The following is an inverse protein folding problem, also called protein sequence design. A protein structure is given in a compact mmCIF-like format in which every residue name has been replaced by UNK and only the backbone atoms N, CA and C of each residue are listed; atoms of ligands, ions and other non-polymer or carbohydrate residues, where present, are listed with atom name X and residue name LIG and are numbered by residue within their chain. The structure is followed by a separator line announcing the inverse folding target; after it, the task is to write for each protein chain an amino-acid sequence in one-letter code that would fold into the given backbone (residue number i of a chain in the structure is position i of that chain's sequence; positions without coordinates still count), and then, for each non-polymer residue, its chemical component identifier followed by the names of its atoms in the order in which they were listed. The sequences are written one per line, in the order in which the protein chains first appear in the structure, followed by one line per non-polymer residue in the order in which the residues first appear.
data_IF_181418077315
#
_entry.id   IF_181418077315
#
_cell.length_a   1.000
_cell.length_b   1.000
_cell.length_c   1.000
_cell.angle_alpha   90.00
_cell.angle_beta   90.00
_cell.angle_gamma   90.00
#
_symmetry.space_group_name_H-M   'P 1'
#
loop_
_entity.id
_entity.type
_entity.pdbx_description
1 polymer ?
#
# COMPACT_ATOMS: atom_id res chain seq x y z
N UNK A 1 35.41 -42.22 1.06
CA UNK A 1 35.12 -41.18 1.52
C UNK A 1 35.17 -40.21 0.63
N UNK A 2 34.87 -39.89 -0.79
CA UNK A 2 34.40 -38.93 -1.45
C UNK A 2 33.60 -38.61 -1.88
N UNK A 3 32.03 -39.90 -1.51
CA UNK A 3 30.94 -39.82 -1.76
C UNK A 3 30.19 -38.57 -0.86
N UNK A 4 30.57 -38.96 0.14
CA UNK A 4 30.06 -37.85 1.21
C UNK A 4 30.91 -36.19 1.28
N UNK A 5 31.99 -35.96 0.52
CA UNK A 5 32.40 -34.72 0.02
C UNK A 5 31.34 -33.87 -1.09
N UNK A 6 31.42 -35.03 -1.77
CA UNK A 6 30.79 -34.14 -2.74
C UNK A 6 29.48 -34.08 -2.78
N UNK A 7 28.44 -34.75 -2.08
CA UNK A 7 27.00 -34.55 -1.48
C UNK A 7 27.33 -33.34 -0.58
N UNK A 8 28.65 -33.15 0.27
CA UNK A 8 28.42 -31.33 1.01
C UNK A 8 28.66 -30.49 0.15
N UNK A 9 29.02 -30.29 -0.93
CA UNK A 9 29.69 -29.71 -1.36
C UNK A 9 28.46 -29.03 -2.60
N UNK A 10 27.55 -29.90 -3.27
CA UNK A 10 26.13 -29.49 -3.96
C UNK A 10 25.33 -29.23 -2.64
N UNK A 11 24.93 -29.42 -1.20
CA UNK A 11 24.03 -29.01 -0.12
C UNK A 11 24.61 -27.32 -0.19
N UNK A 12 25.66 -27.58 0.01
CA UNK A 12 26.49 -25.78 0.17
C UNK A 12 26.23 -24.87 -0.93
N UNK A 13 26.29 -25.03 -2.15
CA UNK A 13 26.31 -24.61 -3.57
C UNK A 13 24.38 -24.46 -3.62
N UNK A 14 23.57 -24.46 -3.07
CA UNK A 14 22.17 -24.65 -3.00
C UNK A 14 21.87 -23.91 -1.72
N UNK A 15 22.56 -24.09 -1.03
CA UNK A 15 22.19 -23.13 0.56
C UNK A 15 22.61 -21.41 0.77
N UNK A 16 23.70 -21.20 0.07
CA UNK A 16 24.02 -19.85 -0.23
C UNK A 16 23.00 -19.14 -0.59
N UNK A 17 22.55 -19.32 -2.29
CA UNK A 17 21.84 -18.63 -2.84
C UNK A 17 20.35 -18.76 -2.05
N UNK A 18 20.22 -20.24 -1.65
CA UNK A 18 18.87 -20.09 -0.53
C UNK A 18 18.92 -18.98 0.77
N UNK A 19 19.82 -18.61 1.19
CA UNK A 19 19.83 -18.10 2.16
C UNK A 19 20.01 -16.52 2.10
N UNK A 20 20.58 -15.85 0.61
CA UNK A 20 20.31 -14.63 0.47
C UNK A 20 19.11 -14.06 -0.05
N UNK A 21 18.60 -15.31 -0.47
CA UNK A 21 17.01 -15.33 -1.40
C UNK A 21 16.36 -14.94 -0.35
N UNK A 22 16.40 -15.80 1.02
CA UNK A 22 15.36 -15.47 1.87
C UNK A 22 16.05 -14.29 2.93
N UNK A 23 17.40 -13.97 2.78
CA UNK A 23 17.55 -12.76 3.46
C UNK A 23 16.93 -11.65 2.45
N UNK A 24 16.69 -11.73 1.20
CA UNK A 24 16.13 -10.17 0.32
C UNK A 24 14.96 -10.12 1.04
N UNK A 25 14.01 -11.34 0.72
CA UNK A 25 12.73 -11.38 1.45
C UNK A 25 12.26 -11.04 2.53
N UNK A 26 13.34 -11.17 3.32
CA UNK A 26 12.81 -10.81 4.78
C UNK A 26 13.29 -9.50 4.89
N UNK A 27 14.35 -8.82 4.34
CA UNK A 27 14.51 -7.03 4.14
C UNK A 27 13.44 -6.22 3.46
N UNK A 28 13.21 -6.80 2.06
CA UNK A 28 12.42 -6.40 1.27
C UNK A 28 10.85 -6.65 2.82
N UNK A 29 10.58 -7.31 3.02
CA UNK A 29 9.46 -7.63 4.29
C UNK A 29 9.46 -6.78 5.25
N UNK A 30 10.66 -6.18 5.92
CA UNK A 30 10.80 -5.76 7.42
C UNK A 30 11.06 -4.13 6.47
N UNK A 31 11.25 -3.98 5.59
CA UNK A 31 11.17 -2.22 4.85
C UNK A 31 10.05 -1.58 4.19
N UNK A 32 9.49 -3.19 4.18
CA UNK A 32 7.83 -2.80 3.65
C UNK A 32 7.16 -2.38 4.54
N UNK A 33 7.11 -3.15 5.78
CA UNK A 33 6.22 -3.28 7.33
C UNK A 33 6.59 -1.64 7.72
N UNK A 34 7.69 -1.49 8.08
CA UNK A 34 8.49 -0.17 8.51
C UNK A 34 7.89 0.62 7.49
N UNK A 35 7.62 1.17 6.28
CA UNK A 35 7.03 2.10 5.60
C UNK A 35 5.93 2.16 5.97
N UNK A 36 5.21 1.16 5.55
CA UNK A 36 3.71 0.76 5.87
C UNK A 36 2.84 1.62 7.41
N UNK A 37 4.31 1.27 8.16
CA UNK A 37 3.33 1.69 9.98
C UNK A 37 4.74 3.23 10.13
N UNK A 38 5.52 3.54 9.25
CA UNK A 38 6.32 4.38 9.98
C UNK A 38 5.62 5.75 10.03
N UNK A 39 5.83 6.69 11.10
CA UNK A 39 5.17 7.72 11.49
C UNK A 39 3.63 7.78 11.26
N UNK A 40 3.19 6.37 12.17
CA UNK A 40 2.13 6.44 12.41
C UNK A 40 1.60 6.09 13.66
N UNK A 41 2.67 5.46 14.75
CA UNK A 41 2.50 5.38 16.24
C UNK A 41 1.90 6.72 17.09
N UNK A 42 2.31 7.64 16.91
CA UNK A 42 1.46 9.09 17.69
C UNK A 42 0.09 9.40 17.01
N UNK A 43 0.03 8.91 16.00
CA UNK A 43 -1.42 9.30 15.18
C UNK A 43 -2.55 8.56 15.42
N UNK A 44 -3.48 9.22 15.65
CA UNK A 44 -4.95 9.29 15.37
C UNK A 44 -5.29 7.87 14.51
N UNK A 45 -6.10 6.67 14.83
CA UNK A 45 -6.24 5.67 13.93
C UNK A 45 -6.81 6.20 12.29
N UNK A 46 -7.60 7.41 12.36
CA UNK A 46 -8.21 8.31 11.28
C UNK A 46 -7.13 8.87 10.26
N UNK A 47 -6.40 9.26 11.17
CA UNK A 47 -4.78 9.79 10.15
C UNK A 47 -4.07 9.09 10.02
N UNK A 48 -3.77 7.63 10.59
CA UNK A 48 -3.54 6.68 9.93
C UNK A 48 -3.99 5.84 8.35
N UNK A 49 -5.01 5.89 8.72
CA UNK A 49 -6.14 5.66 7.57
C UNK A 49 -5.97 6.51 5.91
N UNK A 50 -5.91 7.78 6.71
CA UNK A 50 -6.11 8.82 5.80
C UNK A 50 -4.29 8.73 5.10
N UNK A 51 -3.38 8.96 5.80
CA UNK A 51 -1.89 8.26 5.42
C UNK A 51 -1.31 7.45 4.57
N UNK A 52 -2.54 6.21 4.84
CA UNK A 52 -2.52 4.64 4.18
C UNK A 52 -2.99 5.25 2.86
N UNK A 53 -3.98 5.86 2.73
CA UNK A 53 -4.66 6.09 1.41
C UNK A 53 -3.80 7.06 0.39
N UNK A 54 -3.12 8.52 1.20
CA UNK A 54 -2.01 9.10 0.54
C UNK A 54 -0.94 8.14 -0.21
N UNK A 55 -0.26 7.72 0.58
CA UNK A 55 0.79 6.56 -0.10
C UNK A 55 0.50 5.37 -1.09
N UNK A 56 -0.79 4.80 -1.07
CA UNK A 56 -1.25 3.71 -1.53
C UNK A 56 -1.88 4.75 -3.17
N UNK A 57 -2.39 6.36 -2.96
CA UNK A 57 -2.88 7.45 -4.38
C UNK A 57 -1.59 7.41 -4.86
N UNK A 58 -0.28 7.33 -4.03
CA UNK A 58 1.15 8.05 -4.80
C UNK A 58 1.36 6.70 -5.59
N UNK A 59 1.37 5.88 -5.26
CA UNK A 59 2.02 4.45 -5.86
C UNK A 59 0.83 4.05 -7.05
N UNK A 60 -0.32 4.45 -6.63
CA UNK A 60 -1.48 4.38 -7.97
C UNK A 60 -1.30 5.37 -8.98
N UNK A 61 -0.47 6.45 -9.01
CA UNK A 61 -0.04 7.45 -9.37
C UNK A 61 -1.49 8.19 -9.68
N UNK A 62 -1.84 8.66 -8.54
CA UNK A 62 -3.26 9.36 -8.04
C UNK A 62 -2.16 10.51 -6.79
N UNK A 63 -1.15 10.74 -6.99
CA UNK A 63 -0.70 11.55 -6.05
C UNK A 63 -1.61 13.20 -5.61
N UNK A 64 -1.28 13.13 -4.01
CA UNK A 64 -2.20 14.21 -3.58
C UNK A 64 -1.05 15.42 -3.73
N UNK A 65 -2.14 16.84 -4.42
CA UNK A 65 -1.06 17.95 -4.88
C UNK A 65 -1.11 18.57 -3.77
N UNK A 66 -0.39 19.79 -3.63
CA UNK A 66 0.10 20.34 -2.40
C UNK A 66 -1.23 21.52 -1.86
N UNK A 67 -1.81 21.83 -2.95
CA UNK A 67 -2.58 22.84 -2.40
C UNK A 67 -4.30 22.05 -2.06
N UNK A 68 -4.17 20.59 -2.51
CA UNK A 68 -5.42 19.99 -2.29
C UNK A 68 -5.75 19.58 -1.04
N UNK A 69 -7.12 19.88 -0.79
CA UNK A 69 -7.69 19.43 1.16
C UNK A 69 -8.10 17.93 0.90
N UNK A 70 -7.62 17.69 2.16
CA UNK A 70 -8.41 16.14 2.34
C UNK A 70 -9.82 15.71 1.50
N UNK A 71 -10.73 16.45 1.35
CA UNK A 71 -11.79 16.06 0.81
C UNK A 71 -11.70 15.96 -1.10
N UNK A 72 -11.35 16.94 -1.15
CA UNK A 72 -10.69 16.83 -2.17
C UNK A 72 -10.04 15.98 -3.08
N UNK A 73 -8.83 15.37 -2.26
CA UNK A 73 -8.30 14.11 -2.87
C UNK A 73 -9.09 13.08 -2.52
N UNK A 74 -9.87 12.74 -1.92
CA UNK A 74 -10.79 11.47 -1.58
C UNK A 74 -12.15 11.42 -2.87
N UNK A 75 -12.61 12.78 -3.63
CA UNK A 75 -13.57 12.84 -4.19
C UNK A 75 -12.38 12.85 -5.74
N UNK A 76 -11.11 13.11 -6.05
CA UNK A 76 -10.54 12.84 -7.05
C UNK A 76 -10.00 11.23 -7.05
N UNK A 77 -9.99 10.53 -6.16
CA UNK A 77 -9.90 8.99 -6.16
C UNK A 77 -10.75 8.73 -6.45
N UNK A 78 -12.26 8.68 -5.96
CA UNK A 78 -13.38 8.47 -6.37
C UNK A 78 -13.60 8.56 -8.05
N UNK A 79 -13.16 9.71 -8.52
CA UNK A 79 -13.56 10.61 -9.67
C UNK A 79 -12.77 9.37 -10.59
N UNK A 80 -11.55 9.09 -10.40
CA UNK A 80 -10.55 7.91 -11.11
C UNK A 80 -10.68 6.49 -11.09
N UNK A 81 -11.38 6.14 -9.84
CA UNK A 81 -11.92 4.74 -9.67
C UNK A 81 -13.28 5.06 -8.92
N UNK A 82 -14.10 4.64 -9.68
CA UNK A 82 -15.56 4.99 -9.35
C UNK A 82 -16.02 4.14 -7.75
N UNK A 83 -15.50 3.14 -8.15
CA UNK A 83 -15.81 1.55 -7.03
C UNK A 83 -15.42 2.40 -5.73
N UNK A 84 -14.25 3.32 -5.82
CA UNK A 84 -13.64 3.26 -4.21
C UNK A 84 -13.95 4.64 -3.84
N UNK A 85 -15.02 5.48 -4.52
CA UNK A 85 -15.48 6.75 -4.04
C UNK A 85 -16.34 6.83 -2.58
N UNK A 86 -17.00 6.26 -2.15
CA UNK A 86 -17.43 6.34 -0.91
C UNK A 86 -16.85 6.21 0.08
N UNK A 87 -15.97 5.06 0.17
CA UNK A 87 -14.49 4.73 1.22
C UNK A 87 -13.70 5.32 1.23
N UNK A 88 -13.29 6.60 -0.25
CA UNK A 88 -12.11 7.75 -0.04
C UNK A 88 -13.00 8.77 0.53
N UNK A 89 -14.02 9.31 -0.15
CA UNK A 89 -14.38 10.12 0.82
C UNK A 89 -15.04 9.88 2.64
N UNK A 90 -15.40 8.62 2.31
CA UNK A 90 -15.84 8.59 3.88
C UNK A 90 -14.11 8.96 5.33
N UNK A 91 -13.20 8.18 4.22
CA UNK A 91 -12.13 8.12 4.76
C UNK A 91 -11.21 9.71 4.96
N UNK A 92 -11.31 10.47 3.48
CA UNK A 92 -11.18 12.10 3.86
C UNK A 92 -11.69 12.72 4.57
N UNK A 93 -13.82 12.52 4.41
CA UNK A 93 -14.32 13.52 5.71
C UNK A 93 -13.78 13.18 7.10
N UNK A 94 -13.82 12.26 7.40
CA UNK A 94 -13.27 11.43 8.95
C UNK A 94 -12.34 11.85 8.96
N UNK A 95 -10.83 11.95 8.04
CA UNK A 95 -9.98 12.70 8.62
C UNK A 95 -9.96 14.19 8.78
N UNK A 96 -10.69 14.85 7.75
CA UNK A 96 -10.80 16.35 7.99
C UNK A 96 -11.46 16.92 9.46
N UNK A 97 -12.35 16.26 9.96
CA UNK A 97 -13.56 16.19 10.80
C UNK A 97 -12.40 16.06 11.68
N UNK A 98 -11.55 14.84 12.29
CA UNK A 98 -10.99 15.00 13.23
C UNK A 98 -9.69 15.99 13.12
N UNK A 99 -9.18 16.25 12.06
CA UNK A 99 -8.24 17.06 11.90
C UNK A 99 -8.21 18.76 12.35
N UNK A 100 -9.83 19.49 11.88
CA UNK A 100 -9.77 20.29 11.73
C UNK A 100 -11.08 20.61 13.16
N UNK A 101 -12.03 19.47 12.80
CA UNK A 101 -13.06 19.68 14.09
C UNK A 101 -12.80 18.97 15.50
N UNK A 102 -11.52 18.94 15.98
CA UNK A 102 -11.22 18.16 16.63
C UNK A 102 -12.29 17.62 17.39
N UNK A 103 -13.12 16.75 17.01
CA UNK A 103 -13.44 15.05 17.63
C UNK A 103 -12.73 13.63 16.69
N UNK A 104 -12.94 12.84 17.76
CA UNK A 104 -12.33 11.78 18.10
C UNK A 104 -13.33 10.92 17.51
N UNK A 105 -13.07 9.85 16.44
CA UNK A 105 -14.04 9.04 16.12
C UNK A 105 -14.16 7.90 17.27
N UNK A 106 -15.47 7.47 16.91
CA UNK A 106 -15.89 6.66 17.89
C UNK A 106 -15.59 4.87 17.33
N UNK A 107 -15.72 3.97 18.52
CA UNK A 107 -15.16 2.78 17.84
C UNK A 107 -16.13 2.16 16.66
N UNK A 108 -17.38 2.85 16.67
CA UNK A 108 -18.16 1.86 15.50
C UNK A 108 -17.76 2.92 14.07
N UNK A 109 -17.34 4.37 14.80
CA UNK A 109 -16.99 5.02 13.21
C UNK A 109 -15.60 4.49 13.02
N UNK A 110 -14.41 3.95 13.74
CA UNK A 110 -13.50 3.34 13.19
C UNK A 110 -13.31 2.06 12.39
N UNK A 111 -14.21 0.84 13.18
CA UNK A 111 -15.05 -0.12 12.62
C UNK A 111 -15.24 0.12 10.61
N UNK A 112 -16.60 0.95 11.06
CA UNK A 112 -16.74 1.37 9.21
C UNK A 112 -15.79 1.87 8.58
N UNK A 113 -14.54 2.71 9.18
CA UNK A 113 -13.49 3.17 8.51
C UNK A 113 -12.39 2.00 7.97
N UNK A 114 -12.40 0.94 8.88
CA UNK A 114 -11.38 -0.24 8.11
C UNK A 114 -12.23 -0.71 7.30
N UNK A 115 -13.05 -1.33 7.37
CA UNK A 115 -13.88 -1.69 6.22
C UNK A 115 -14.37 -1.02 4.73
N UNK A 116 -14.31 0.01 4.89
CA UNK A 116 -13.65 0.94 3.54
C UNK A 116 -12.89 1.11 3.29
N UNK A 117 -11.59 0.77 4.15
CA UNK A 117 -10.17 0.75 3.80
C UNK A 117 -9.89 -0.50 3.06
N UNK A 118 -10.36 -1.58 3.51
CA UNK A 118 -10.35 -2.95 3.04
C UNK A 118 -10.85 -2.94 1.74
N UNK A 119 -11.93 -2.40 1.31
CA UNK A 119 -12.60 -2.40 -0.40
C UNK A 119 -11.53 -1.76 -0.97
N UNK A 120 -11.16 -0.43 -0.61
CA UNK A 120 -10.55 0.81 -1.46
C UNK A 120 -8.94 -0.01 -1.53
N UNK A 121 -8.57 -0.50 -0.44
CA UNK A 121 -7.06 -0.87 -0.77
C UNK A 121 -6.65 -1.92 -1.96
N UNK A 122 -7.72 -2.88 -2.19
CA UNK A 122 -7.37 -3.81 -3.26
C UNK A 122 -7.98 -3.05 -4.80
N UNK A 123 -7.91 -1.88 -4.57
CA UNK A 123 -8.10 -1.72 -5.97
C UNK A 123 -6.90 -0.50 -6.36
N UNK A 124 -7.08 0.04 -5.24
CA UNK A 124 -6.03 0.95 -5.86
C UNK A 124 -4.75 0.22 -5.73
N UNK A 125 -4.29 -0.90 -5.04
CA UNK A 125 -3.25 -2.10 -5.18
C UNK A 125 -3.24 -2.71 -6.41
N UNK A 126 -4.36 -3.29 -7.06
CA UNK A 126 -5.14 -3.80 -8.63
C UNK A 126 -4.52 -2.52 -9.63
N UNK A 127 -5.03 -1.14 -9.14
CA UNK A 127 -4.37 -0.07 -10.32
C UNK A 127 -3.00 -0.11 -10.09
N UNK A 128 -2.01 -0.09 -8.82
CA UNK A 128 -0.75 -0.11 -8.81
C UNK A 128 -0.39 -1.06 -9.70
N UNK A 129 -0.62 -2.18 -9.86
CA UNK A 129 0.16 -3.21 -10.08
C UNK A 129 0.12 -3.28 -11.81
N UNK A 130 -1.46 -2.94 -12.34
CA UNK A 130 -1.78 -2.83 -13.44
C UNK A 130 -0.62 -1.59 -14.35
N UNK A 131 0.03 -0.79 -13.71
CA UNK A 131 0.94 0.33 -14.14
C UNK A 131 1.83 -0.38 -13.96
N UNK A 132 2.38 -1.24 -13.41
CA UNK A 132 3.96 -2.01 -13.45
C UNK A 132 4.15 -2.77 -14.57
N UNK A 133 3.01 -3.53 -14.78
CA UNK A 133 3.09 -4.33 -16.13
C UNK A 133 3.12 -4.05 -17.32
N UNK A 134 4.35 -3.69 -18.00
CA UNK A 134 4.13 -3.01 -19.31
C UNK A 134 3.38 -3.45 -20.09
N UNK A 135 2.56 -3.21 -21.01
CA UNK A 135 1.34 -3.49 -22.20
C UNK A 135 2.20 -4.30 -22.93
N UNK A 136 3.18 -5.35 -23.66
CA UNK A 136 3.51 -5.79 -24.96
C UNK A 136 3.28 -5.25 -26.07
N UNK A 137 3.71 -4.12 -26.21
CA UNK A 137 3.80 -3.12 -27.58
C UNK A 137 2.99 -3.53 -28.66
N UNK A 138 1.76 -3.77 -28.81
CA UNK A 138 1.28 -4.02 -29.95
C UNK A 138 1.97 -3.09 -31.41
N UNK A 139 3.27 -3.33 -31.44
CA UNK A 139 4.41 -3.03 -32.51
C UNK A 139 5.24 -3.62 -32.83
N UNK A 140 3.96 -5.12 -33.61
CA UNK A 140 4.84 -6.09 -34.39
C UNK A 140 3.83 -5.96 -35.95
N UNK A 141 3.73 -5.32 -36.65
CA UNK A 141 3.28 -5.54 -38.20
C UNK A 141 2.21 -4.58 -38.50
N UNK A 142 2.94 -3.10 -38.73
CA UNK A 142 2.18 -2.65 -40.21
C UNK A 142 3.06 -2.84 -41.10
#
# INVERSE_FOLDING_TARGET
SSFSFIAIEDILRFLVPAGIAAGVIGGIWIIWSVIWNFGLGSLSPESRLYAKLTRLGWLAGIGRRHDQTPIEFGARIGRLIPEANEGAVTIATSYATHRYGGRQADEDELGALLDAWKEIRFKLVGRMFRRLIPQPSQEAGA
#
